data_IF_984052372760
#
_entry.id   IF_984052372760
#
_cell.length_a   1.000
_cell.length_b   1.000
_cell.length_c   1.000
_cell.angle_alpha   90.00
_cell.angle_beta   90.00
_cell.angle_gamma   90.00
#
_symmetry.space_group_name_H-M   'P 1'
#
loop_
_entity.id
_entity.type
_entity.pdbx_description
1 polymer ?
#
# COMPACT_ATOMS: atom_id res chain seq x y z
N UNK A 1 -19.63 8.59 10.15
CA UNK A 1 -18.22 8.02 9.69
C UNK A 1 -17.81 9.44 8.60
N UNK A 2 -16.97 10.27 8.98
CA UNK A 2 -16.32 11.41 8.50
C UNK A 2 -15.76 10.95 6.55
N UNK A 3 -15.94 11.41 5.61
CA UNK A 3 -15.34 11.10 4.56
C UNK A 3 -14.04 12.27 4.93
N UNK A 4 -12.95 10.88 4.48
CA UNK A 4 -11.41 12.16 4.42
C UNK A 4 -11.66 12.94 3.22
N UNK A 5 -11.01 14.33 3.94
CA UNK A 5 -11.57 15.16 2.78
C UNK A 5 -10.36 14.69 1.65
N UNK A 6 -10.32 15.85 0.44
CA UNK A 6 -9.43 15.76 -0.33
C UNK A 6 -8.36 16.71 0.39
N UNK A 7 -7.32 15.90 0.01
CA UNK A 7 -5.52 16.53 0.35
C UNK A 7 -4.14 15.23 0.71
N UNK A 8 -3.11 15.98 1.21
CA UNK A 8 -2.50 15.80 1.53
C UNK A 8 -2.28 15.32 3.17
N UNK A 9 -1.93 14.88 3.89
CA UNK A 9 -1.99 13.80 5.24
C UNK A 9 -0.57 13.31 5.26
N UNK A 10 -0.03 13.71 6.44
CA UNK A 10 1.50 13.59 6.47
C UNK A 10 1.68 12.29 8.18
N UNK A 11 2.13 11.72 8.77
CA UNK A 11 3.19 10.77 9.87
C UNK A 11 3.87 11.00 9.72
N UNK A 12 4.51 11.29 10.68
CA UNK A 12 6.13 10.65 11.29
C UNK A 12 6.88 10.31 12.36
N UNK A 13 7.18 9.04 12.60
CA UNK A 13 7.66 8.36 13.86
C UNK A 13 8.93 7.83 13.74
N UNK A 14 9.43 7.72 15.06
CA UNK A 14 10.59 7.34 14.81
C UNK A 14 11.54 7.36 16.19
N UNK A 15 12.18 6.69 17.06
CA UNK A 15 13.02 6.31 18.09
C UNK A 15 14.33 6.08 17.49
N UNK A 16 14.76 5.39 17.03
CA UNK A 16 15.67 4.85 16.49
C UNK A 16 16.11 5.30 14.97
N UNK A 17 15.04 4.50 14.45
CA UNK A 17 14.77 5.08 12.73
C UNK A 17 13.80 6.35 12.79
N UNK A 18 13.64 6.91 11.90
CA UNK A 18 12.97 7.76 11.42
C UNK A 18 11.72 7.35 10.26
N UNK A 19 10.72 7.00 10.06
CA UNK A 19 9.50 6.95 9.30
C UNK A 19 9.03 7.84 9.25
N UNK A 20 8.99 8.02 7.73
CA UNK A 20 7.55 9.46 7.21
C UNK A 20 7.26 8.89 6.29
N UNK A 21 6.12 9.48 6.63
CA UNK A 21 4.47 8.82 5.62
C UNK A 21 3.88 10.34 5.03
N UNK A 22 3.48 9.96 3.37
CA UNK A 22 2.95 11.48 3.00
C UNK A 22 1.98 10.12 2.12
N UNK A 23 0.58 10.50 2.54
CA UNK A 23 -0.53 10.50 1.65
C UNK A 23 -1.53 11.43 1.18
N UNK A 24 -1.55 11.27 -0.46
CA UNK A 24 -1.84 12.42 -1.06
C UNK A 24 -3.37 11.81 -1.79
N UNK A 25 -4.77 11.92 -1.29
CA UNK A 25 -5.55 11.50 -1.68
C UNK A 25 -6.65 12.58 -1.83
N UNK A 26 -6.87 12.30 -3.93
CA UNK A 26 -8.19 13.22 -4.09
C UNK A 26 -9.06 12.08 -4.97
N UNK A 27 -10.10 12.17 -3.72
CA UNK A 27 -11.23 11.56 -4.64
C UNK A 27 -11.63 11.49 -6.21
N UNK A 28 -11.73 10.06 -7.13
CA UNK A 28 -11.57 10.19 -7.96
C UNK A 28 -11.23 10.35 -9.36
N UNK A 29 -9.94 10.77 -8.73
CA UNK A 29 -8.57 10.60 -9.33
C UNK A 29 -7.51 9.55 -8.84
N UNK A 30 -6.67 9.63 -7.58
CA UNK A 30 -5.74 8.83 -7.55
C UNK A 30 -5.67 8.91 -5.61
N UNK A 31 -4.97 8.11 -5.41
CA UNK A 31 -4.52 7.93 -3.85
C UNK A 31 -2.86 7.51 -3.76
N UNK A 32 -2.34 8.11 -3.17
CA UNK A 32 -0.47 8.23 -3.05
C UNK A 32 -0.22 7.96 -1.91
N UNK A 33 0.74 6.93 -1.34
CA UNK A 33 1.30 6.63 -0.07
C UNK A 33 2.51 6.50 -0.52
N UNK A 34 3.29 7.48 0.23
CA UNK A 34 4.96 7.82 0.11
C UNK A 34 5.64 7.56 1.07
N UNK A 35 6.83 6.50 0.98
CA UNK A 35 7.17 6.23 2.70
C UNK A 35 9.21 6.50 2.44
N UNK A 36 9.64 7.19 3.54
CA UNK A 36 10.36 7.69 3.48
C UNK A 36 10.98 6.87 5.26
N UNK A 37 12.22 6.12 4.69
CA UNK A 37 12.77 5.45 6.02
C UNK A 37 14.68 5.63 6.22
N UNK A 38 14.98 5.79 7.28
CA UNK A 38 16.58 6.40 7.24
C UNK A 38 16.69 8.02 6.48
N UNK A 39 15.65 8.28 5.69
CA UNK A 39 16.13 9.13 4.54
C UNK A 39 15.78 10.43 4.60
N UNK A 40 16.55 11.56 4.50
CA UNK A 40 16.34 12.86 4.59
C UNK A 40 15.79 13.50 3.15
N UNK A 41 16.50 12.65 2.22
CA UNK A 41 15.65 13.01 0.59
C UNK A 41 14.22 13.73 0.55
N UNK A 42 14.58 14.11 -0.59
CA UNK A 42 13.28 14.76 -1.53
C UNK A 42 12.23 13.62 -1.84
N UNK A 43 13.25 12.31 -2.20
CA UNK A 43 12.47 11.21 -3.12
C UNK A 43 11.94 10.11 -2.14
N UNK A 44 10.89 9.76 -2.31
CA UNK A 44 10.31 8.25 -1.15
C UNK A 44 11.31 6.87 -1.61
N UNK A 45 11.22 6.43 0.06
CA UNK A 45 12.14 5.01 -0.63
C UNK A 45 11.00 4.29 -1.24
N UNK A 46 10.21 4.16 -1.16
CA UNK A 46 8.77 3.30 -1.55
C UNK A 46 7.38 4.00 -1.74
N UNK A 47 6.50 3.80 -2.25
CA UNK A 47 5.62 4.49 -3.18
C UNK A 47 4.53 3.38 -3.69
N UNK A 48 3.40 3.42 -3.38
CA UNK A 48 2.39 2.89 -3.64
C UNK A 48 1.54 3.81 -4.02
N UNK A 49 0.96 3.58 -5.71
CA UNK A 49 -0.11 4.58 -6.67
C UNK A 49 -1.16 3.31 -6.11
N UNK A 50 -2.38 4.28 -6.02
CA UNK A 50 -3.60 3.51 -6.69
C UNK A 50 -4.65 5.05 -7.23
N UNK A 51 -4.77 4.60 -8.64
CA UNK A 51 -5.75 5.58 -9.64
C UNK A 51 -6.83 5.00 -8.78
N UNK A 52 -7.93 5.50 -8.81
CA UNK A 52 -9.63 6.50 -8.76
C UNK A 52 -9.81 6.42 -9.31
N UNK A 53 -11.31 6.16 -9.65
CA UNK A 53 -12.22 6.46 -10.08
C UNK A 53 -13.42 6.59 -9.69
N UNK A 54 -14.49 6.66 -10.80
CA UNK A 54 -16.13 7.02 -9.66
C UNK A 54 -16.82 6.00 -8.83
N UNK A 55 -16.44 4.61 -9.71
CA UNK A 55 -17.15 3.69 -9.13
C UNK A 55 -16.24 2.31 -8.17
N UNK A 56 -14.94 2.84 -8.29
CA UNK A 56 -13.67 1.54 -8.65
C UNK A 56 -12.41 2.22 -8.23
N UNK A 57 -11.68 1.03 -7.84
CA UNK A 57 -10.09 1.45 -7.62
C UNK A 57 -9.56 0.57 -8.05
N UNK A 58 -7.78 0.90 -8.16
CA UNK A 58 -7.32 0.09 -8.61
C UNK A 58 -5.82 0.39 -8.27
N UNK A 59 -5.31 -0.71 -7.27
CA UNK A 59 -3.67 -1.25 -7.21
C UNK A 59 -3.17 -1.00 -7.80
N UNK A 60 -2.33 -0.06 -8.19
CA UNK A 60 -1.35 0.73 -9.02
C UNK A 60 0.57 -0.12 -8.96
N UNK A 61 1.44 0.24 -9.03
CA UNK A 61 2.55 0.10 -8.58
C UNK A 61 3.21 0.25 -7.18
N UNK A 62 3.43 -0.68 -6.59
CA UNK A 62 3.91 -0.87 -5.02
C UNK A 62 5.59 -0.81 -5.07
N UNK A 63 6.53 0.31 -5.32
CA UNK A 63 6.71 0.32 -5.66
C UNK A 63 8.81 0.05 -4.37
N UNK A 64 10.00 -0.06 -4.61
CA UNK A 64 10.50 -0.02 -3.73
C UNK A 64 10.70 -0.91 -2.46
N UNK A 65 9.85 -1.64 -2.43
CA UNK A 65 9.80 -3.20 -1.48
C UNK A 65 9.71 -4.25 -1.91
N UNK A 66 10.14 -4.43 -3.39
CA UNK A 66 10.42 -5.88 -4.34
C UNK A 66 11.84 -6.33 -3.27
N UNK A 67 12.04 -7.44 -4.72
CA UNK A 67 13.21 -8.43 -3.89
C UNK A 67 14.50 -8.15 -4.25
N UNK A 68 15.26 -7.99 -3.03
CA UNK A 68 16.65 -7.37 -3.07
C UNK A 68 16.84 -5.86 -2.62
N UNK A 69 15.49 -5.37 -1.96
CA UNK A 69 15.50 -3.85 -1.50
C UNK A 69 15.90 -3.91 -0.19
N UNK A 70 16.16 -3.13 0.59
CA UNK A 70 16.15 -2.94 1.84
C UNK A 70 15.30 -2.71 2.73
N UNK A 71 13.85 -2.51 1.99
CA UNK A 71 12.68 -2.51 2.65
C UNK A 71 12.10 -4.04 2.81
N UNK A 72 12.66 -4.79 2.31
CA UNK A 72 11.68 -6.03 1.66
C UNK A 72 11.38 -6.50 3.07
N UNK A 73 10.62 -7.18 3.32
CA UNK A 73 10.03 -8.05 4.70
C UNK A 73 10.45 -7.13 5.61
N UNK A 74 10.33 -5.87 5.75
CA UNK A 74 10.84 -5.54 6.48
C UNK A 74 8.77 -4.51 7.35
N UNK A 75 7.94 -4.67 6.64
CA UNK A 75 6.31 -4.40 7.02
C UNK A 75 5.87 -3.01 6.48
N UNK A 76 6.80 -2.54 5.70
CA UNK A 76 6.69 -1.31 4.74
C UNK A 76 5.87 -1.57 3.41
N UNK A 77 5.59 -2.59 2.85
CA UNK A 77 4.58 -2.67 1.88
C UNK A 77 3.42 -3.02 2.76
N UNK A 78 3.04 -3.10 3.31
CA UNK A 78 1.56 -3.71 4.41
C UNK A 78 1.73 -2.75 4.89
N UNK A 79 1.90 -1.62 5.41
CA UNK A 79 1.61 -0.23 5.86
C UNK A 79 1.58 0.49 5.15
N UNK A 80 1.46 0.70 3.71
CA UNK A 80 1.38 1.56 2.87
C UNK A 80 0.21 0.61 2.19
N UNK A 81 -0.34 -0.30 2.16
CA UNK A 81 -1.57 -1.30 1.58
C UNK A 81 -2.41 -1.20 2.85
N UNK A 82 -2.59 -1.14 3.96
CA UNK A 82 -3.01 -0.83 4.98
C UNK A 82 -3.94 0.67 5.04
N UNK A 83 -3.08 1.69 4.72
CA UNK A 83 -3.48 2.71 4.53
C UNK A 83 -4.35 2.92 3.35
N UNK A 84 -3.72 2.44 2.39
CA UNK A 84 -4.77 2.74 0.76
C UNK A 84 -6.35 2.02 1.17
N UNK A 85 -6.11 0.79 2.11
CA UNK A 85 -7.67 -0.18 2.41
C UNK A 85 -8.79 0.88 3.25
N UNK A 86 -7.93 1.51 4.59
CA UNK A 86 -8.39 2.70 5.30
C UNK A 86 -8.79 3.54 4.42
N UNK A 87 -8.39 4.52 3.66
CA UNK A 87 -9.12 5.65 2.63
C UNK A 87 -10.09 4.72 1.87
N UNK A 88 -9.82 3.40 1.00
CA UNK A 88 -11.09 2.84 0.56
C UNK A 88 -11.88 2.93 0.80
N UNK A 89 -12.42 2.38 1.92
CA UNK A 89 -13.21 1.72 3.13
C UNK A 89 -14.22 3.09 3.36
N UNK A 90 -13.35 4.13 3.31
CA UNK A 90 -14.35 5.74 3.78
C UNK A 90 -14.60 6.06 2.84
N UNK A 91 -14.49 5.52 1.65
CA UNK A 91 -14.33 6.06 0.06
C UNK A 91 -15.41 5.91 -0.92
N UNK A 92 -15.33 4.46 -0.53
CA UNK A 92 -16.45 3.65 -1.53
C UNK A 92 -17.55 2.69 -1.04
N UNK A 93 -18.83 2.43 -2.01
CA UNK A 93 -19.34 1.73 -1.27
C UNK A 93 -18.66 0.07 -1.38
N UNK A 94 -19.04 -1.07 -0.34
CA UNK A 94 -18.35 -2.02 -0.20
C UNK A 94 -18.67 -2.93 -1.61
N UNK A 95 -19.63 -3.14 -2.31
CA UNK A 95 -19.03 -3.40 -3.60
C UNK A 95 -18.73 -3.29 -4.61
N UNK A 96 -17.68 -1.85 -4.54
CA UNK A 96 -16.67 -1.13 -5.41
C UNK A 96 -15.65 -1.98 -5.58
N UNK A 97 -15.57 -1.86 -6.96
CA UNK A 97 -14.69 -3.23 -7.64
C UNK A 97 -13.15 -2.51 -7.16
N UNK A 98 -12.54 -2.81 -6.52
CA UNK A 98 -10.80 -3.44 -6.70
C UNK A 98 -10.34 -4.19 -7.36
N UNK A 99 -9.37 -3.28 -8.29
CA UNK A 99 -8.48 -4.03 -9.64
C UNK A 99 -6.59 -3.89 -9.35
N UNK A 100 -6.31 -5.10 -9.97
CA UNK A 100 -4.84 -4.38 -9.87
C UNK A 100 -4.10 -5.24 -11.21
N UNK A 101 -2.79 -4.48 -11.83
CA UNK A 101 -1.51 -5.30 -12.51
C UNK A 101 -0.14 -5.27 -11.51
N UNK A 102 -0.11 -6.65 -10.98
CA UNK A 102 1.47 -6.13 -10.71
C UNK A 102 2.45 -6.84 -11.63
N UNK A 103 3.56 -5.76 -12.09
CA UNK A 103 4.57 -5.77 -12.70
C UNK A 103 5.72 -6.59 -12.21
N UNK A 104 6.06 -7.42 -12.53
CA UNK A 104 7.02 -8.06 -12.33
C UNK A 104 8.62 -8.24 -13.15
N UNK A 105 8.36 -7.10 -13.96
CA UNK A 105 9.94 -7.53 -14.91
C UNK A 105 11.28 -7.40 -14.32
N UNK A 106 11.43 -7.22 -12.78
CA UNK A 106 12.88 -7.66 -12.58
C UNK A 106 12.73 -8.62 -11.37
N UNK A 107 11.94 -9.98 -11.39
CA UNK A 107 11.85 -11.39 -11.10
C UNK A 107 13.07 -11.92 -11.72
N UNK A 108 14.08 -12.31 -11.02
CA UNK A 108 14.76 -13.61 -11.51
C UNK A 108 14.32 -14.40 -11.81
N UNK A 109 14.77 -15.04 -13.16
CA UNK A 109 13.94 -16.27 -13.44
C UNK A 109 13.99 -17.73 -12.65
N UNK A 110 15.33 -18.15 -12.09
CA UNK A 110 15.44 -18.76 -11.33
C UNK A 110 14.50 -18.65 -9.93
N UNK A 111 14.21 -17.49 -9.45
CA UNK A 111 12.96 -17.38 -8.45
C UNK A 111 11.99 -16.66 -8.79
N UNK A 112 11.39 -17.11 -9.91
CA UNK A 112 10.08 -16.53 -10.20
C UNK A 112 8.89 -17.13 -9.51
N UNK A 113 8.62 -18.28 -9.52
CA UNK A 113 7.47 -19.22 -9.24
C UNK A 113 7.88 -19.27 -7.64
N UNK A 114 8.54 -18.63 -6.39
CA UNK A 114 9.03 -18.67 -5.50
C UNK A 114 8.18 -16.68 -5.16
N UNK A 115 8.85 -15.90 -5.78
CA UNK A 115 8.43 -14.48 -5.86
C UNK A 115 6.87 -14.68 -6.40
N UNK A 116 6.42 -15.05 -7.60
CA UNK A 116 4.91 -15.22 -7.27
C UNK A 116 3.88 -15.75 -6.13
N UNK A 117 4.40 -16.77 -5.70
CA UNK A 117 3.39 -17.82 -4.78
C UNK A 117 3.70 -16.33 -3.33
N UNK A 118 5.14 -15.65 -3.13
CA UNK A 118 5.25 -14.67 -1.75
C UNK A 118 4.15 -13.66 -2.14
N UNK A 119 4.47 -13.22 -3.79
CA UNK A 119 3.12 -11.79 -4.21
C UNK A 119 1.53 -12.32 -3.67
N UNK A 120 1.15 -13.40 -4.00
CA UNK A 120 -0.18 -14.17 -4.03
C UNK A 120 -0.11 -14.28 -2.43
N UNK A 121 0.73 -14.65 -1.49
CA UNK A 121 1.00 -14.81 -0.18
C UNK A 121 0.69 -13.00 0.58
N UNK A 122 0.96 -12.09 -0.12
CA UNK A 122 1.10 -11.10 0.56
C UNK A 122 -0.44 -10.13 0.02
N UNK A 123 -0.32 -10.44 -1.23
CA UNK A 123 -2.24 -9.38 -1.67
C UNK A 123 -3.41 -10.21 -0.82
N UNK A 124 -2.98 -11.69 -0.67
CA UNK A 124 -4.37 -12.81 0.06
C UNK A 124 -4.28 -11.69 1.52
N UNK A 125 -3.64 -11.50 2.12
CA UNK A 125 -3.54 -11.29 3.62
C UNK A 125 -4.39 -9.48 3.58
N UNK A 126 -4.93 -8.89 2.31
CA UNK A 126 -5.42 -7.72 2.32
C UNK A 126 -7.34 -8.03 2.09
N UNK A 127 -7.41 -9.27 1.35
CA UNK A 127 -8.54 -10.01 0.81
C UNK A 127 -9.01 -10.28 -0.70
N UNK A 128 -7.75 -9.73 -1.04
CA UNK A 128 -7.29 -9.84 -2.50
C UNK A 128 -7.04 -11.26 -3.39
N UNK A 129 -7.31 -11.37 -4.32
CA UNK A 129 -7.04 -12.43 -5.59
C UNK A 129 -6.07 -12.02 -6.07
N UNK A 130 -5.30 -13.34 -6.28
CA UNK A 130 -4.02 -12.79 -7.54
C UNK A 130 -4.00 -13.97 -8.57
N UNK A 131 -4.73 -13.49 -9.76
CA UNK A 131 -4.86 -14.68 -10.88
C UNK A 131 -3.40 -15.00 -11.52
N UNK A 132 -3.30 -16.52 -11.80
CA UNK A 132 -1.99 -17.08 -12.52
C UNK A 132 -2.13 -16.42 -14.14
N UNK A 133 -1.13 -16.03 -14.37
CA UNK A 133 -1.10 -15.84 -15.56
C UNK A 133 0.30 -15.32 -16.34
N UNK A 134 0.45 -14.55 -17.48
CA UNK A 134 1.78 -14.24 -17.54
C UNK A 134 1.46 -12.85 -17.09
N UNK A 135 0.24 -12.21 -16.87
CA UNK A 135 0.01 -11.04 -16.19
C UNK A 135 -0.60 -11.08 -14.70
N UNK A 136 0.14 -10.93 -13.51
CA UNK A 136 -0.59 -11.33 -12.25
C UNK A 136 -1.61 -10.24 -12.44
N UNK A 137 -2.87 -10.55 -12.47
CA UNK A 137 -4.06 -9.71 -11.70
C UNK A 137 -4.95 -9.62 -10.52
N UNK A 138 -4.60 -8.22 -9.66
CA UNK A 138 -5.18 -8.41 -8.36
C UNK A 138 -7.00 -8.15 -8.92
N UNK A 139 -7.81 -8.41 -8.08
CA UNK A 139 -9.00 -8.40 -7.74
C UNK A 139 -9.86 -8.67 -6.55
N UNK A 140 -10.89 -7.93 -6.23
CA UNK A 140 -11.39 -7.70 -5.02
C UNK A 140 -12.83 -6.84 -4.77
N UNK A 141 -13.19 -6.65 -3.90
CA UNK A 141 -13.91 -5.57 -3.17
C UNK A 141 -13.94 -4.77 -2.53
N UNK A 142 -14.27 -3.43 -1.97
CA UNK A 142 -13.94 -2.70 -1.24
C UNK A 142 -14.14 -3.20 0.24
N UNK A 143 -15.45 -4.21 0.40
CA UNK A 143 -16.37 -4.62 1.64
C UNK A 143 -15.28 -6.23 1.81
N UNK A 144 -14.49 -6.57 0.55
CA UNK A 144 -13.80 -7.64 1.03
C UNK A 144 -12.21 -7.17 1.84
N UNK A 145 -12.39 -6.19 1.72
CA UNK A 145 -10.70 -5.86 1.75
C UNK A 145 -10.42 -5.79 3.36
N UNK A 146 -9.19 -6.02 4.28
CA UNK A 146 -8.63 -6.10 5.65
C UNK A 146 -7.92 -5.63 5.46
N UNK A 147 -7.95 -4.87 7.03
CA UNK A 147 -6.50 -4.92 7.49
C UNK A 147 -5.36 -5.36 7.97
N UNK A 148 -3.85 -5.35 7.78
CA UNK A 148 -3.18 -6.80 8.50
C UNK A 148 -2.75 -5.90 9.77
N UNK A 149 -3.35 -6.36 10.56
CA UNK A 149 -2.78 -5.33 12.36
C UNK A 149 -1.61 -6.43 12.99
N UNK A 150 -1.11 -7.41 12.98
CA UNK A 150 -0.16 -7.92 13.64
C UNK A 150 1.31 -7.90 12.46
N UNK A 151 2.39 -7.80 13.99
CA UNK A 151 3.57 -7.19 13.54
C UNK A 151 4.47 -5.60 13.32
N UNK A 152 5.07 -5.35 12.62
CA UNK A 152 6.47 -4.11 12.73
C UNK A 152 6.78 -4.15 11.57
N UNK A 153 6.22 -2.31 11.09
CA UNK A 153 7.45 -1.62 10.01
C UNK A 153 8.85 -1.23 10.97
N UNK A 154 10.36 -1.96 10.36
CA UNK A 154 11.38 -1.38 10.55
C UNK A 154 12.02 -2.30 12.19
N UNK A 155 10.59 -3.06 12.25
CA UNK A 155 10.78 -3.65 13.91
C UNK A 155 10.53 -2.55 14.85
N UNK A 156 10.00 -1.77 14.64
CA UNK A 156 9.82 -0.62 15.57
C UNK A 156 8.39 0.12 15.69
N UNK A 157 7.43 -0.38 15.19
CA UNK A 157 6.20 0.72 14.80
C UNK A 157 4.89 -0.72 14.64
N UNK A 158 4.13 -0.29 15.12
CA UNK A 158 2.51 -1.05 14.40
C UNK A 158 2.38 -0.67 12.98
N UNK A 159 2.28 -2.04 11.76
CA UNK A 159 2.25 -1.65 10.68
C UNK A 159 0.42 -1.62 10.39
N UNK A 160 -0.37 -1.34 11.49
CA UNK A 160 -1.51 -0.41 10.97
C UNK A 160 -1.66 0.71 12.07
N UNK A 161 -1.91 1.50 11.58
CA UNK A 161 -2.10 2.86 11.81
C UNK A 161 -3.47 3.64 11.68
N UNK A 162 -4.30 4.19 12.24
CA UNK A 162 -4.95 4.78 12.27
C UNK A 162 -5.43 5.99 11.04
N UNK A 163 -6.21 6.32 10.37
CA UNK A 163 -5.55 7.79 9.31
C UNK A 163 -5.90 8.89 10.87
N UNK A 164 -6.63 9.00 11.79
CA UNK A 164 -6.91 10.03 12.56
C UNK A 164 -5.24 9.96 13.27
N UNK A 165 -4.65 9.71 12.86
CA UNK A 165 -3.00 9.68 13.58
C UNK A 165 -2.48 10.62 12.38
N UNK A 166 -2.96 10.93 11.64
CA UNK A 166 -2.07 11.71 10.11
C UNK A 166 -2.39 13.09 10.82
N UNK A 167 -1.94 14.04 10.08
CA UNK A 167 -2.36 15.77 10.08
C UNK A 167 -1.99 16.41 8.27
N UNK A 168 -2.59 16.91 8.27
CA UNK A 168 -2.51 17.95 7.06
C UNK A 168 -1.31 18.21 6.84
N UNK A 169 -0.52 17.94 5.61
CA UNK A 169 0.46 18.23 5.33
C UNK A 169 0.95 19.64 5.54
N UNK A 170 1.81 20.44 5.98
CA UNK A 170 2.06 21.94 5.95
C UNK A 170 2.69 22.54 4.37
#
# INVERSE_FOLDING_TARGET
MFPMNAGCYSWEGGTNDQVRVRLDFQPGYKLDVDVWWKSKDATPCMRLWVPLQHQSARFGDLTGNGYGSKLHRRGFGTFAVNLAVQVLQKTYEPDAPVSGILSNPSDPTDQKTRLEHARRMFWSQFGLTVSSGHYEQLAGTVGGLRCVHEGLVAGQFSRYLDLCNFSACK
#
